data_IF_799950737360
#
_entry.id   IF_799950737360
#
_cell.length_a   1.000
_cell.length_b   1.000
_cell.length_c   1.000
_cell.angle_alpha   90.00
_cell.angle_beta   90.00
_cell.angle_gamma   90.00
#
_symmetry.space_group_name_H-M   'P 1'
#
loop_
_entity.id
_entity.type
_entity.pdbx_description
1 polymer ?
#
# COMPACT_ATOMS: atom_id res chain seq x y z
N UNK A 1 15.53 16.47 -15.67
CA UNK A 1 14.65 16.91 -14.58
C UNK A 1 13.24 16.47 -14.76
N UNK A 2 12.89 16.68 -15.89
CA UNK A 2 11.58 15.73 -16.10
C UNK A 2 11.08 14.19 -15.95
N UNK A 3 12.21 13.77 -16.81
CA UNK A 3 11.59 12.38 -16.15
C UNK A 3 11.51 11.67 -14.61
N UNK A 4 12.46 12.39 -13.92
CA UNK A 4 12.94 11.85 -12.33
C UNK A 4 11.30 12.67 -12.05
N UNK A 5 11.00 13.60 -12.33
CA UNK A 5 9.63 14.03 -11.91
C UNK A 5 8.69 13.09 -12.23
N UNK A 6 8.62 12.54 -13.34
CA UNK A 6 7.64 11.67 -14.02
C UNK A 6 8.09 10.08 -12.98
N UNK A 7 8.97 9.68 -12.93
CA UNK A 7 9.56 8.32 -12.35
C UNK A 7 9.21 8.69 -11.19
N UNK A 8 9.30 9.69 -9.92
CA UNK A 8 8.71 10.06 -8.40
C UNK A 8 7.16 9.92 -8.52
N UNK A 9 6.69 10.56 -9.53
CA UNK A 9 5.36 10.59 -9.51
C UNK A 9 4.14 9.32 -10.16
N UNK A 10 5.05 8.52 -10.54
CA UNK A 10 4.89 7.20 -11.32
C UNK A 10 4.89 5.97 -9.90
N UNK A 11 5.89 6.28 -9.20
CA UNK A 11 6.25 5.18 -7.70
C UNK A 11 5.22 5.64 -7.02
N UNK A 12 5.07 7.51 -6.99
CA UNK A 12 3.97 7.60 -5.64
C UNK A 12 2.99 6.72 -5.83
N UNK A 13 2.05 6.82 -7.19
CA UNK A 13 0.68 6.40 -7.80
C UNK A 13 1.14 4.85 -7.16
N UNK A 14 1.87 3.96 -7.54
CA UNK A 14 2.44 2.71 -6.98
C UNK A 14 2.15 2.67 -5.84
N UNK A 15 3.00 3.19 -4.71
CA UNK A 15 2.79 2.97 -3.69
C UNK A 15 1.59 4.13 -3.12
N UNK A 16 1.12 4.66 -3.46
CA UNK A 16 -0.96 5.01 -3.14
C UNK A 16 -1.65 3.60 -2.75
N UNK A 17 -1.47 2.71 -3.77
CA UNK A 17 -2.41 1.91 -3.58
C UNK A 17 -1.72 0.99 -2.02
N UNK A 18 -0.72 0.63 -1.71
CA UNK A 18 -0.26 0.03 -0.58
C UNK A 18 -0.42 1.33 0.80
N UNK A 19 -0.68 2.02 0.43
CA UNK A 19 -0.91 3.49 1.40
C UNK A 19 -2.77 3.31 1.48
N UNK A 20 -3.20 2.67 0.52
CA UNK A 20 -4.67 2.48 0.90
C UNK A 20 -5.28 1.40 1.99
N UNK A 21 -4.20 0.28 1.52
CA UNK A 21 -4.21 -0.74 2.42
C UNK A 21 -3.63 0.05 4.27
N UNK A 22 -2.40 0.21 4.29
CA UNK A 22 -2.41 0.46 5.36
C UNK A 22 -3.18 1.68 5.81
N UNK A 23 -3.98 2.72 4.93
CA UNK A 23 -5.07 3.92 5.95
C UNK A 23 -6.44 2.61 6.01
N UNK A 24 -6.75 1.98 5.48
CA UNK A 24 -7.83 0.94 6.14
C UNK A 24 -7.39 0.44 7.33
N UNK A 25 -6.13 -0.56 7.38
CA UNK A 25 -5.85 -0.85 8.54
C UNK A 25 -5.50 0.22 10.10
N UNK A 26 -4.62 0.90 10.13
CA UNK A 26 -4.29 2.28 10.70
C UNK A 26 -4.94 3.38 11.13
N UNK A 27 -5.85 3.84 9.65
CA UNK A 27 -7.02 4.55 10.39
C UNK A 27 -8.38 4.55 10.52
N UNK A 28 -8.96 3.76 9.91
CA UNK A 28 -10.00 3.29 10.05
C UNK A 28 -10.12 2.06 10.65
N UNK A 29 -9.88 1.01 10.83
CA UNK A 29 -9.73 0.08 11.86
C UNK A 29 -8.85 0.19 13.16
N UNK A 30 -8.19 1.08 13.43
CA UNK A 30 -7.22 0.70 14.80
C UNK A 30 -6.20 -0.34 14.80
N UNK A 31 -6.05 -0.77 13.63
CA UNK A 31 -4.97 -2.40 13.90
C UNK A 31 -3.74 -1.94 13.07
N UNK A 32 -2.72 -1.93 13.66
CA UNK A 32 -1.52 -1.82 13.35
C UNK A 32 -0.91 -3.65 12.73
N UNK A 33 -1.51 -3.41 10.93
CA UNK A 33 -0.93 -4.17 10.26
C UNK A 33 0.12 -4.90 10.07
N UNK A 34 1.28 -5.63 10.52
CA UNK A 34 2.62 -6.12 10.22
C UNK A 34 2.69 -6.98 8.64
N UNK A 35 1.32 -7.50 8.48
CA UNK A 35 1.32 -8.45 7.55
C UNK A 35 1.87 -7.94 5.77
N UNK A 36 1.57 -6.18 6.40
CA UNK A 36 2.01 -5.38 4.93
C UNK A 36 3.90 -5.83 4.66
N UNK A 37 4.30 -5.88 5.12
CA UNK A 37 5.87 -6.41 4.97
C UNK A 37 6.24 -7.84 4.47
N UNK A 38 5.33 -8.55 4.53
CA UNK A 38 4.82 -9.43 3.77
C UNK A 38 4.32 -9.88 2.71
N UNK A 39 2.93 -9.33 2.34
CA UNK A 39 2.26 -9.01 1.41
C UNK A 39 2.48 -8.60 0.05
N UNK A 40 2.55 -7.17 0.13
CA UNK A 40 3.81 -6.41 -0.77
C UNK A 40 4.61 -7.42 -1.43
N UNK A 41 5.66 -8.13 -0.65
CA UNK A 41 7.14 -8.82 -1.62
C UNK A 41 5.88 -10.31 -2.28
N UNK A 42 4.92 -10.64 -1.15
CA UNK A 42 3.88 -11.97 -1.86
C UNK A 42 3.97 -11.57 -3.71
N UNK A 43 2.61 -10.40 -3.54
CA UNK A 43 2.34 -9.68 -4.77
C UNK A 43 3.31 -9.63 -5.67
N UNK A 44 4.69 -9.31 -5.47
CA UNK A 44 5.47 -9.05 -6.28
C UNK A 44 6.29 -10.48 -6.48
N UNK A 45 6.16 -11.15 -5.96
CA UNK A 45 6.94 -13.10 -5.84
C UNK A 45 6.14 -13.72 -7.07
N UNK A 46 4.50 -13.59 -6.79
CA UNK A 46 3.50 -14.29 -7.83
C UNK A 46 3.65 -13.98 -8.73
N UNK A 47 3.58 -12.32 -9.03
CA UNK A 47 3.71 -11.69 -10.33
C UNK A 47 5.22 -11.86 -11.23
N UNK A 48 5.95 -12.03 -10.77
CA UNK A 48 7.38 -12.47 -10.98
C UNK A 48 6.93 -13.85 -11.48
N UNK A 49 6.76 -14.96 -10.95
CA UNK A 49 6.78 -16.09 -11.60
C UNK A 49 5.88 -16.08 -12.54
N UNK A 50 4.64 -15.47 -12.31
CA UNK A 50 3.60 -15.62 -13.87
C UNK A 50 4.14 -15.02 -15.00
N UNK A 51 4.83 -13.84 -14.77
CA UNK A 51 5.51 -13.52 -16.26
C UNK A 51 6.54 -14.09 -16.53
N UNK A 52 7.66 -14.61 -15.96
CA UNK A 52 8.46 -15.96 -16.46
C UNK A 52 7.66 -16.85 -16.97
N UNK A 53 6.91 -17.03 -16.55
CA UNK A 53 5.87 -18.22 -17.13
C UNK A 53 5.17 -18.11 -18.62
N UNK A 54 5.15 -16.54 -18.87
CA UNK A 54 4.81 -16.01 -19.84
C UNK A 54 3.22 -15.99 -19.76
N UNK A 55 2.50 -16.09 -18.52
CA UNK A 55 1.09 -15.41 -18.00
C UNK A 55 0.90 -13.63 -18.26
N UNK A 56 -0.58 -13.68 -18.74
CA UNK A 56 -0.81 -12.53 -19.23
C UNK A 56 -0.28 -11.36 -17.96
N UNK A 57 -0.07 -10.13 -18.31
CA UNK A 57 0.38 -9.18 -17.27
C UNK A 57 -1.07 -8.36 -16.28
N UNK A 58 -1.99 -8.69 -17.13
CA UNK A 58 -3.39 -8.10 -16.45
C UNK A 58 -4.00 -9.35 -15.50
N UNK A 59 -3.77 -10.59 -15.72
CA UNK A 59 -4.41 -11.84 -14.96
C UNK A 59 -3.52 -12.20 -13.87
N UNK A 60 -1.99 -11.65 -13.99
CA UNK A 60 -0.60 -11.66 -12.95
C UNK A 60 -1.43 -10.85 -11.92
N UNK A 61 -1.70 -9.53 -12.08
CA UNK A 61 -1.94 -8.40 -11.02
C UNK A 61 -3.30 -8.83 -10.15
N UNK A 62 -4.33 -9.88 -11.13
CA UNK A 62 -5.55 -10.35 -10.60
C UNK A 62 -5.28 -11.37 -9.59
N UNK A 63 -4.14 -12.19 -9.58
CA UNK A 63 -3.97 -13.36 -8.72
C UNK A 63 -2.89 -12.90 -7.99
N UNK A 64 -2.48 -11.89 -7.71
CA UNK A 64 -1.55 -11.00 -6.58
C UNK A 64 -2.76 -10.37 -6.05
N UNK A 65 -3.75 -9.67 -6.14
CA UNK A 65 -4.85 -9.01 -5.62
C UNK A 65 -5.32 -10.21 -4.65
N UNK A 66 -5.90 -11.36 -5.00
CA UNK A 66 -6.45 -12.46 -4.76
C UNK A 66 -5.56 -13.01 -3.84
N UNK A 67 -4.41 -13.63 -3.90
CA UNK A 67 -3.11 -14.04 -2.98
C UNK A 67 -3.06 -13.01 -2.04
N UNK A 68 -2.91 -11.70 -1.89
CA UNK A 68 -2.87 -10.53 -1.22
C UNK A 68 -4.24 -10.92 -0.24
N UNK A 69 -5.40 -10.96 -0.98
CA UNK A 69 -6.54 -11.14 -0.20
C UNK A 69 -6.90 -12.37 0.92
N UNK A 70 -6.16 -13.69 0.24
CA UNK A 70 -6.02 -14.70 1.23
C UNK A 70 -4.88 -14.23 2.19
N UNK A 71 -3.73 -13.77 2.33
CA UNK A 71 -3.09 -13.10 3.37
C UNK A 71 -3.44 -12.47 4.57
N UNK A 72 -4.32 -11.48 4.01
CA UNK A 72 -5.25 -10.65 5.23
C UNK A 72 -6.00 -11.37 5.78
N UNK A 73 -7.08 -12.20 5.04
CA UNK A 73 -7.62 -13.58 5.37
C UNK A 73 -7.23 -14.09 6.49
N UNK A 74 -5.52 -14.90 6.48
CA UNK A 74 -5.20 -15.69 7.35
C UNK A 74 -4.98 -14.57 8.65
N UNK A 75 -4.36 -13.71 8.39
CA UNK A 75 -4.34 -12.63 9.60
C UNK A 75 -5.47 -11.90 10.42
N UNK A 76 -6.46 -11.91 9.55
CA UNK A 76 -7.50 -12.10 10.47
C UNK A 76 -8.27 -12.76 11.49
N UNK A 77 -8.40 -13.89 10.56
CA UNK A 77 -8.62 -15.50 11.28
C UNK A 77 -7.30 -15.40 12.15
N UNK A 78 -6.45 -15.20 12.05
CA UNK A 78 -5.75 -16.05 13.34
C UNK A 78 -5.91 -14.88 14.65
N UNK A 79 -6.23 -13.40 14.33
CA UNK A 79 -6.93 -12.42 15.50
C UNK A 79 -7.75 -12.47 15.73
N UNK A 80 -9.05 -12.69 15.13
CA UNK A 80 -10.08 -13.16 15.24
C UNK A 80 -10.95 -14.31 16.19
N UNK A 81 -10.35 -15.56 15.39
CA UNK A 81 -10.32 -17.05 15.64
C UNK A 81 -9.63 -17.61 17.07
N UNK A 82 -8.62 -17.04 16.63
CA UNK A 82 -7.40 -17.66 17.50
C UNK A 82 -7.20 -16.68 18.34
N UNK A 83 -7.74 -15.21 18.68
CA UNK A 83 -7.73 -15.02 19.89
C UNK A 83 -6.67 -14.11 20.32
N UNK A 84 -5.09 -14.35 19.03
CA UNK A 84 -4.00 -13.44 18.77
C UNK A 84 -4.23 -11.73 19.00
N UNK A 85 -3.01 -11.71 19.62
CA UNK A 85 -3.47 -9.97 19.59
C UNK A 85 -2.85 -9.45 18.05
N UNK A 86 -3.73 -8.39 17.67
CA UNK A 86 -3.65 -7.69 16.68
C UNK A 86 -2.14 -7.78 15.85
N UNK A 87 -0.99 -7.23 17.09
CA UNK A 87 0.39 -6.86 16.37
C UNK A 87 1.02 -8.18 16.27
N UNK A 88 0.50 -9.28 16.98
CA UNK A 88 1.37 -10.49 16.98
C UNK A 88 0.76 -11.17 15.75
N UNK A 89 -0.55 -11.63 15.13
CA UNK A 89 -1.24 -11.80 14.81
C UNK A 89 -0.61 -11.25 13.04
N UNK A 90 -0.13 -10.09 12.79
CA UNK A 90 0.74 -9.50 11.63
C UNK A 90 2.15 -10.03 11.87
N UNK A 91 2.77 -9.87 12.86
CA UNK A 91 3.88 -10.58 12.87
C UNK A 91 4.39 -12.55 12.15
N UNK A 92 3.11 -12.91 12.99
CA UNK A 92 3.03 -14.31 12.60
C UNK A 92 3.11 -15.19 11.19
N UNK A 93 2.16 -13.52 10.44
CA UNK A 93 1.85 -14.08 8.87
C UNK A 93 2.98 -12.95 7.86
N UNK A 94 3.31 -12.46 8.54
CA UNK A 94 4.73 -11.69 7.64
C UNK A 94 5.58 -12.78 7.66
N UNK A 95 6.11 -13.11 8.86
CA UNK A 95 6.97 -14.16 9.05
C UNK A 95 6.89 -15.20 7.94
N UNK A 96 5.60 -15.86 7.89
CA UNK A 96 5.26 -17.15 7.28
C UNK A 96 5.51 -16.97 5.68
N UNK A 97 4.81 -15.46 5.75
CA UNK A 97 4.98 -15.19 3.95
C UNK A 97 6.71 -14.64 3.58
N UNK A 98 7.00 -14.40 4.05
CA UNK A 98 8.44 -14.46 3.92
C UNK A 98 9.09 -15.54 3.62
N UNK A 99 9.13 -16.63 4.29
CA UNK A 99 9.63 -18.28 3.42
C UNK A 99 8.75 -18.27 2.40
N UNK A 100 7.13 -18.34 2.36
CA UNK A 100 6.51 -18.51 1.12
C UNK A 100 7.01 -17.88 0.08
N UNK A 101 7.43 -16.70 0.28
CA UNK A 101 8.17 -15.16 -1.05
C UNK A 101 9.36 -16.12 -1.21
N UNK A 102 10.38 -16.99 -0.96
CA UNK A 102 11.08 -17.60 -1.37
C UNK A 102 10.83 -18.41 -1.51
N UNK A 103 10.20 -19.69 -1.09
CA UNK A 103 9.36 -21.18 -2.18
C UNK A 103 8.86 -20.61 -3.45
N UNK A 104 8.24 -19.33 -3.40
CA UNK A 104 7.63 -19.00 -4.57
C UNK A 104 8.67 -18.38 -5.95
N UNK A 105 9.59 -17.39 -5.09
CA UNK A 105 10.90 -16.89 -5.72
C UNK A 105 12.30 -16.75 -6.46
N UNK A 106 12.45 -17.38 -5.45
CA UNK A 106 13.89 -17.54 -4.78
C UNK A 106 14.17 -16.44 -3.72
N UNK A 107 15.40 -15.91 -3.63
CA UNK A 107 15.90 -14.71 -3.13
C UNK A 107 15.82 -13.37 -4.45
N UNK A 108 15.83 -13.82 -5.30
CA UNK A 108 15.61 -12.48 -6.53
C UNK A 108 15.20 -13.21 -7.54
N UNK A 109 14.63 -12.12 -8.38
CA UNK A 109 14.20 -12.89 -9.70
C UNK A 109 13.85 -11.70 -10.95
N UNK A 110 14.48 -11.60 -11.61
CA UNK A 110 14.80 -10.54 -12.66
C UNK A 110 13.51 -11.47 -13.85
N UNK A 111 12.65 -10.37 -14.33
CA UNK A 111 11.79 -10.37 -15.52
C UNK A 111 12.70 -9.87 -16.98
N UNK A 112 12.87 -10.94 -17.80
CA UNK A 112 13.45 -10.65 -19.28
C UNK A 112 12.51 -9.24 -20.11
N UNK A 113 13.38 -8.81 -20.90
CA UNK A 113 12.74 -7.56 -21.58
C UNK A 113 11.99 -8.08 -22.38
N UNK A 114 11.73 -9.44 -22.96
CA UNK A 114 11.30 -9.97 -23.71
C UNK A 114 10.02 -9.99 -23.14
N UNK A 115 9.50 -10.29 -21.93
CA UNK A 115 8.52 -10.61 -21.38
C UNK A 115 7.37 -9.68 -21.17
N UNK A 116 6.13 -9.48 -21.59
CA UNK A 116 5.69 -8.50 -21.85
C UNK A 116 4.90 -7.71 -20.32
N UNK A 117 5.44 -6.84 -19.70
CA UNK A 117 4.56 -6.43 -18.89
C UNK A 117 2.70 -5.13 -18.51
N UNK A 118 2.25 -5.31 -18.07
CA UNK A 118 1.39 -4.19 -18.00
C UNK A 118 1.07 -2.82 -18.97
N UNK A 119 2.32 -2.64 -18.77
CA UNK A 119 2.98 -1.21 -19.43
C UNK A 119 3.54 -1.11 -20.92
N UNK A 120 3.49 -3.09 -21.21
CA UNK A 120 4.40 -3.28 -22.48
C UNK A 120 3.25 -3.88 -23.37
N UNK A 121 2.10 -4.29 -22.50
CA UNK A 121 1.77 -5.29 -23.12
C UNK A 121 0.94 -4.97 -24.53
N UNK A 122 0.42 -5.62 -25.21
CA UNK A 122 -0.11 -5.62 -26.50
C UNK A 122 -1.82 -4.46 -26.58
N UNK A 123 -2.67 -4.78 -25.54
CA UNK A 123 -3.45 -4.02 -25.27
C UNK A 123 -3.14 -2.91 -24.41
N UNK A 124 -2.68 -2.50 -23.98
CA UNK A 124 -1.46 -0.77 -23.42
C UNK A 124 -0.78 -0.65 -24.53
N UNK A 125 -0.18 -1.22 -25.75
CA UNK A 125 0.59 -0.56 -26.73
C UNK A 125 -0.31 0.01 -27.77
N UNK A 126 -1.49 -0.68 -27.71
CA UNK A 126 -2.81 0.15 -28.59
C UNK A 126 -3.24 1.35 -28.71
N UNK A 127 -3.81 1.61 -27.03
CA UNK A 127 -3.74 2.63 -26.91
C UNK A 127 -3.03 4.01 -26.56
N UNK A 128 -1.67 3.35 -25.72
CA UNK A 128 -0.80 4.41 -25.57
C UNK A 128 0.88 4.32 -26.36
N UNK A 129 0.60 3.63 -27.20
CA UNK A 129 1.74 2.93 -27.98
C UNK A 129 3.10 4.30 -28.72
N UNK A 130 2.13 5.62 -29.01
CA UNK A 130 2.73 6.80 -29.28
C UNK A 130 3.73 6.87 -28.53
N UNK A 131 3.34 7.24 -27.06
CA UNK A 131 4.42 7.52 -26.34
C UNK A 131 5.42 7.18 -25.23
N UNK A 132 6.34 8.06 -25.12
CA UNK A 132 7.36 7.34 -24.57
C UNK A 132 7.20 6.35 -23.28
N UNK A 133 8.13 5.11 -22.99
CA UNK A 133 7.53 4.38 -21.89
C UNK A 133 7.10 5.06 -20.78
N UNK A 134 8.32 5.82 -20.36
CA UNK A 134 8.13 6.40 -18.94
C UNK A 134 7.37 7.29 -18.65
N UNK A 135 6.50 8.03 -19.86
CA UNK A 135 5.02 8.58 -19.83
C UNK A 135 4.06 7.54 -19.57
N UNK A 136 4.11 6.46 -20.39
CA UNK A 136 3.09 5.13 -20.54
C UNK A 136 2.92 4.76 -19.37
N UNK A 137 4.61 4.52 -18.54
CA UNK A 137 4.35 4.10 -16.66
C UNK A 137 3.63 4.88 -15.97
N UNK A 138 3.98 6.39 -16.27
CA UNK A 138 2.76 6.98 -15.41
C UNK A 138 1.36 6.99 -15.65
N UNK A 139 1.14 7.10 -16.77
CA UNK A 139 -0.82 7.12 -17.03
C UNK A 139 -0.77 5.72 -16.62
N UNK A 140 -0.56 4.26 -17.00
CA UNK A 140 -0.88 3.49 -16.61
C UNK A 140 -1.29 3.01 -14.93
N UNK A 141 0.14 3.33 -14.28
CA UNK A 141 0.00 4.08 -12.75
C UNK A 141 -0.85 4.54 -12.61
N UNK A 142 -1.05 5.61 -12.64
CA UNK A 142 -2.18 6.52 -12.22
C UNK A 142 -3.85 6.10 -12.62
N UNK A 143 -4.07 5.30 -13.69
CA UNK A 143 -5.27 4.66 -14.20
C UNK A 143 -5.51 3.69 -13.16
N UNK A 144 -4.45 2.91 -12.69
CA UNK A 144 -5.02 1.91 -11.66
C UNK A 144 -4.96 1.92 -10.49
N UNK A 145 -4.15 3.32 -10.28
CA UNK A 145 -4.39 4.21 -9.13
C UNK A 145 -5.55 4.74 -8.98
N UNK A 146 -6.45 5.55 -9.35
CA UNK A 146 -7.58 6.20 -9.68
C UNK A 146 -8.75 5.11 -9.36
N UNK A 147 -8.52 4.20 -10.53
CA UNK A 147 -9.78 2.78 -10.28
C UNK A 147 -9.78 2.64 -8.80
N UNK A 148 -8.53 1.92 -8.45
CA UNK A 148 -8.51 1.57 -7.30
C UNK A 148 -9.01 2.73 -5.77
N UNK A 149 -8.99 3.95 -6.12
CA UNK A 149 -9.33 4.82 -5.04
C UNK A 149 -11.01 5.22 -5.07
N UNK A 150 -11.40 4.89 -6.60
CA UNK A 150 -12.99 4.67 -6.85
C UNK A 150 -13.79 3.90 -6.50
N UNK A 151 -12.92 2.41 -6.83
CA UNK A 151 -13.61 1.48 -6.08
C UNK A 151 -13.76 1.35 -4.37
N UNK A 152 -12.56 1.64 -3.93
CA UNK A 152 -12.03 1.99 -2.30
C UNK A 152 -13.41 3.17 -1.99
N UNK A 153 -13.72 4.36 -2.51
CA UNK A 153 -14.34 5.40 -2.15
C UNK A 153 -15.81 4.87 -2.31
N UNK A 154 -16.08 3.81 -3.16
CA UNK A 154 -17.52 3.10 -3.66
C UNK A 154 -17.63 2.35 -2.03
N UNK A 155 -16.68 1.51 -2.03
CA UNK A 155 -16.94 0.69 -0.59
C UNK A 155 -17.05 1.19 0.71
N UNK A 156 -16.62 2.31 1.01
CA UNK A 156 -16.70 2.98 2.09
C UNK A 156 -18.68 3.51 1.98
N UNK A 157 -18.99 4.04 0.95
CA UNK A 157 -20.50 4.01 0.81
C UNK A 157 -21.28 2.84 1.10
N UNK A 158 -20.98 1.73 1.23
CA UNK A 158 -21.99 0.65 1.37
C UNK A 158 -21.65 0.43 2.84
N UNK A 159 -22.94 -0.19 3.24
CA UNK A 159 -23.37 -0.56 4.87
C UNK A 159 -21.92 -1.39 5.24
N UNK A 160 -20.96 -1.96 4.50
CA UNK A 160 -20.01 -2.68 5.08
C UNK A 160 -18.78 -1.65 5.16
N UNK A 161 -18.34 -1.17 4.14
CA UNK A 161 -17.99 0.28 4.84
C UNK A 161 -17.73 1.17 5.90
N UNK A 162 -19.65 1.42 5.84
CA UNK A 162 -20.24 1.99 7.39
C UNK A 162 -19.56 1.63 8.54
N UNK A 163 -19.64 -0.14 8.67
CA UNK A 163 -19.72 -0.55 9.42
C UNK A 163 -17.94 -0.96 9.76
N UNK A 164 -17.06 -0.71 8.79
CA UNK A 164 -15.92 -0.77 9.20
C UNK A 164 -15.34 0.29 9.77
N UNK A 165 -15.60 1.53 9.70
CA UNK A 165 -15.56 2.65 10.13
C UNK A 165 -16.02 2.59 11.72
N UNK A 166 -17.01 2.34 11.65
CA UNK A 166 -17.91 2.32 13.12
C UNK A 166 -17.14 1.32 14.03
N UNK A 167 -16.39 -0.06 13.54
CA UNK A 167 -15.69 -0.94 14.40
C UNK A 167 -14.29 -0.29 15.04
N UNK A 168 -13.51 0.08 14.18
CA UNK A 168 -12.31 1.31 14.33
C UNK A 168 -13.12 2.39 15.51
N UNK A 169 -13.58 3.29 15.42
CA UNK A 169 -14.22 4.28 16.39
C UNK A 169 -14.57 3.95 17.61
N UNK A 170 -15.66 3.10 17.60
CA UNK A 170 -16.82 2.49 18.75
C UNK A 170 -16.67 0.68 18.66
N UNK A 171 -15.92 -0.07 18.49
CA UNK A 171 -15.84 -1.53 18.70
C UNK A 171 -17.72 -1.92 19.35
N UNK A 172 -17.90 -1.28 20.50
CA UNK A 172 -19.11 -1.25 21.72
C UNK A 172 -20.13 -1.29 20.98
N UNK A 173 -20.10 0.14 19.95
CA UNK A 173 -21.49 0.25 19.62
C UNK A 173 -21.89 -0.62 18.75
N UNK A 174 -20.79 -1.28 17.54
CA UNK A 174 -21.25 -2.79 16.74
C UNK A 174 -21.23 -3.77 16.92
N UNK A 175 -21.20 -3.77 18.49
CA UNK A 175 -21.26 -5.07 19.29
C UNK A 175 -23.21 -4.97 19.09
N UNK A 176 -23.35 -4.05 19.70
CA UNK A 176 -24.59 -3.34 20.34
C UNK A 176 -25.69 -3.45 19.21
N UNK A 177 -25.42 -3.31 18.16
CA UNK A 177 -26.20 -3.73 16.55
C UNK A 177 -26.35 -4.78 15.99
N UNK A 178 -25.70 -5.93 16.76
CA UNK A 178 -25.60 -7.11 16.42
C UNK A 178 -25.12 -7.56 15.41
N UNK A 179 -24.30 -6.98 15.37
CA UNK A 179 -23.28 -7.30 14.21
C UNK A 179 -21.74 -7.82 14.38
N UNK A 180 -21.43 -9.04 13.78
CA UNK A 180 -20.27 -9.63 14.53
C UNK A 180 -18.63 -8.54 13.86
N UNK A 181 -17.97 -8.14 14.83
CA UNK A 181 -16.83 -7.18 15.01
C UNK A 181 -15.95 -7.85 13.85
N UNK A 182 -16.14 -8.98 14.51
CA UNK A 182 -14.23 -9.84 14.35
C UNK A 182 -14.79 -9.72 12.38
N UNK A 183 -16.03 -10.29 11.55
CA UNK A 183 -16.39 -10.76 10.72
C UNK A 183 -15.70 -9.23 10.22
N UNK A 184 -16.28 -7.96 10.68
CA UNK A 184 -16.08 -6.77 9.95
C UNK A 184 -14.20 -6.35 9.80
N UNK A 185 -14.08 -7.00 10.91
CA UNK A 185 -12.50 -6.66 10.77
C UNK A 185 -11.50 -7.80 9.75
N UNK A 186 -11.76 -8.43 9.72
CA UNK A 186 -11.17 -9.64 9.04
C UNK A 186 -11.44 -9.23 6.93
N UNK A 187 -12.67 -8.63 7.23
CA UNK A 187 -12.94 -8.10 5.58
C UNK A 187 -12.21 -6.58 5.50
N UNK A 188 -11.44 -6.12 6.67
CA UNK A 188 -10.64 -4.88 6.59
C UNK A 188 -9.67 -4.97 5.86
N UNK A 189 -8.94 -6.28 6.74
CA UNK A 189 -7.69 -6.93 6.44
C UNK A 189 -7.49 -7.70 4.99
N UNK A 190 -8.53 -8.41 4.76
CA UNK A 190 -8.54 -8.58 3.65
C UNK A 190 -8.19 -7.95 2.24
N UNK A 191 -8.99 -6.49 2.21
CA UNK A 191 -8.72 -5.41 1.30
C UNK A 191 -7.79 -4.73 1.13
N UNK A 192 -7.39 -5.07 2.57
CA UNK A 192 -5.74 -3.70 3.33
C UNK A 192 -4.67 -4.76 2.30
N UNK A 193 -4.71 -6.27 2.48
CA UNK A 193 -3.49 -6.62 1.95
C UNK A 193 -3.66 -7.45 0.31
N UNK A 194 -4.91 -6.86 0.20
CA UNK A 194 -5.29 -7.58 -1.14
C UNK A 194 -4.67 -6.04 -2.14
N UNK A 195 -4.61 -4.90 -1.62
CA UNK A 195 -4.32 -3.73 -2.57
C UNK A 195 -2.88 -3.47 -1.95
N UNK A 196 -2.52 -3.81 -0.77
CA UNK A 196 -0.73 -3.89 -0.61
C UNK A 196 -0.29 -4.93 -1.38
N UNK A 197 -1.01 -6.28 -1.92
CA UNK A 197 -0.01 -7.33 -2.81
C UNK A 197 -0.39 -6.76 -4.55
N UNK A 198 -1.31 -6.47 -4.63
CA UNK A 198 -1.26 -5.13 -5.80
C UNK A 198 -0.85 -4.03 -6.64
N UNK A 199 -0.16 -3.46 -4.72
CA UNK A 199 1.23 -2.19 -5.17
C UNK A 199 2.24 -3.10 -5.41
N UNK A 200 2.34 -4.20 -4.54
CA UNK A 200 4.09 -4.86 -4.97
C UNK A 200 3.68 -5.76 -6.07
N UNK A 201 3.11 -6.35 -6.86
CA UNK A 201 2.62 -6.84 -7.82
C UNK A 201 3.15 -5.61 -8.88
N UNK A 202 2.09 -4.11 -8.67
CA UNK A 202 2.74 -3.65 -10.42
C UNK A 202 4.41 -3.01 -9.69
N UNK A 203 4.65 -2.95 -8.66
CA UNK A 203 6.21 -2.15 -8.53
C UNK A 203 7.05 -3.43 -8.95
N UNK A 204 6.94 -4.85 -9.20
CA UNK A 204 7.88 -5.94 -9.42
C UNK A 204 7.83 -5.66 -11.21
N UNK A 205 6.50 -5.38 -11.71
CA UNK A 205 5.98 -4.75 -13.18
C UNK A 205 6.58 -3.49 -13.96
N UNK A 206 6.57 -2.96 -12.68
CA UNK A 206 7.93 -1.33 -12.92
C UNK A 206 9.15 -1.52 -13.23
N UNK A 207 10.02 -2.17 -12.34
CA UNK A 207 11.24 -2.59 -11.87
C UNK A 207 11.78 -3.77 -12.18
N UNK A 208 10.83 -4.65 -13.24
CA UNK A 208 11.10 -6.05 -13.65
C UNK A 208 11.90 -6.92 -13.24
N UNK A 209 11.62 -6.48 -11.73
CA UNK A 209 12.62 -7.19 -10.78
C UNK A 209 11.45 -8.13 -9.58
N UNK A 210 11.90 -9.01 -8.54
CA UNK A 210 11.11 -9.61 -7.56
C UNK A 210 13.08 -9.36 -6.51
N UNK A 211 12.69 -9.32 -5.32
CA UNK A 211 13.21 -9.37 -4.40
C UNK A 211 12.99 -9.61 -2.90
N UNK A 212 13.06 -10.62 -2.06
CA UNK A 212 12.28 -11.23 -0.96
C UNK A 212 12.73 -10.10 -0.02
N UNK A 213 13.66 -8.94 0.28
CA UNK A 213 14.09 -7.80 1.36
C UNK A 213 12.88 -6.88 0.39
N UNK A 214 12.42 -6.63 -0.52
CA UNK A 214 11.48 -5.55 -1.07
C UNK A 214 10.44 -5.22 -0.37
N UNK A 215 9.88 -6.03 0.72
CA UNK A 215 8.80 -5.94 1.51
C UNK A 215 9.52 -5.28 2.98
N UNK A 216 10.42 -5.15 2.99
CA UNK A 216 11.29 -4.51 4.26
C UNK A 216 10.55 -3.10 4.60
N UNK A 217 10.19 -2.85 5.64
CA UNK A 217 10.14 -1.22 5.84
C UNK A 217 8.76 -0.82 4.76
N UNK A 218 7.87 -1.66 4.63
CA UNK A 218 7.11 -1.27 3.60
C UNK A 218 5.91 -0.54 4.64
N UNK A 219 5.38 -1.22 5.94
CA UNK A 219 4.61 -0.62 6.57
C UNK A 219 4.98 0.83 7.17
N UNK A 220 6.20 1.21 7.54
CA UNK A 220 6.48 2.56 7.91
C UNK A 220 6.34 3.49 6.46
N UNK A 221 6.70 2.92 5.26
CA UNK A 221 6.20 3.97 4.29
C UNK A 221 4.94 4.21 4.23
N UNK A 222 3.90 3.10 4.06
CA UNK A 222 2.54 3.40 3.88
C UNK A 222 1.88 4.06 5.41
N UNK A 223 2.32 3.93 6.22
CA UNK A 223 2.53 4.77 7.69
C UNK A 223 2.39 6.27 7.69
N UNK A 224 3.84 6.28 7.00
CA UNK A 224 4.60 7.99 6.92
C UNK A 224 3.26 8.75 5.87
N UNK A 225 3.18 7.90 4.47
CA UNK A 225 2.26 8.42 3.85
C UNK A 225 0.82 8.94 4.30
N UNK A 226 -0.21 7.83 5.24
CA UNK A 226 -1.33 8.01 5.56
C UNK A 226 -1.37 9.24 6.65
N UNK A 227 -0.06 9.29 7.01
CA UNK A 227 0.22 10.68 8.32
C UNK A 227 0.15 11.80 7.81
N UNK A 228 0.93 12.23 6.73
CA UNK A 228 0.96 13.32 5.74
C UNK A 228 -0.08 13.52 5.40
N UNK A 229 -0.61 12.69 4.64
CA UNK A 229 -1.82 12.99 3.65
C UNK A 229 -3.07 13.20 4.33
N UNK A 230 -3.06 12.77 5.83
CA UNK A 230 -4.29 12.83 6.37
C UNK A 230 -3.90 13.96 7.67
N UNK A 231 -2.66 14.64 8.20
CA UNK A 231 -2.37 16.17 8.66
C UNK A 231 -2.36 17.16 7.75
N UNK A 232 -1.47 17.02 6.28
CA UNK A 232 -1.80 18.04 5.73
C UNK A 232 -3.04 18.53 5.40
N UNK A 233 -3.62 17.58 4.92
CA UNK A 233 -5.15 18.00 4.60
C UNK A 233 -6.40 18.32 5.89
N UNK A 234 -5.73 17.80 7.15
CA UNK A 234 -7.11 17.85 8.03
C UNK A 234 -7.65 19.40 8.32
N UNK A 235 -7.92 20.37 8.07
CA UNK A 235 -8.03 21.79 7.46
C UNK A 235 -9.04 21.77 6.74
N UNK A 236 -9.02 20.79 5.54
CA UNK A 236 -10.12 20.84 4.29
C UNK A 236 -10.70 19.74 4.19
N UNK A 237 -12.27 20.04 4.72
CA UNK A 237 -12.97 19.02 4.70
C UNK A 237 -13.53 18.28 3.60
N UNK A 238 -13.11 19.25 2.34
CA UNK A 238 -13.83 18.89 0.85
C UNK A 238 -12.66 17.37 0.50
N UNK A 239 -11.71 17.52 0.91
CA UNK A 239 -10.71 16.25 0.82
C UNK A 239 -10.59 15.12 1.48
N UNK A 240 -11.32 14.22 0.47
CA UNK A 240 -11.74 12.58 1.10
C UNK A 240 -10.16 12.01 1.98
N UNK A 241 -9.86 11.09 2.88
CA UNK A 241 -9.08 10.68 3.30
C UNK A 241 -8.27 9.95 2.49
N UNK A 242 -8.86 9.03 1.12
CA UNK A 242 -8.08 8.41 0.15
C UNK A 242 -7.32 9.34 -0.46
N UNK A 243 -7.69 10.39 -0.67
CA UNK A 243 -7.37 11.75 -1.54
C UNK A 243 -5.93 11.96 -1.26
N UNK A 244 -5.79 12.16 0.62
CA UNK A 244 -5.24 13.15 0.59
C UNK A 244 -3.71 11.89 1.09
N UNK A 245 -4.21 10.70 1.32
CA UNK A 245 -3.23 9.59 1.36
C UNK A 245 -2.43 9.40 0.05
N UNK A 246 -2.75 9.71 -1.03
CA UNK A 246 -2.49 9.70 -2.59
C UNK A 246 -1.13 10.71 -2.33
N UNK A 247 -2.21 12.14 -1.85
CA UNK A 247 -0.49 13.38 -2.05
C UNK A 247 0.46 12.78 -0.67
N UNK A 248 0.10 12.02 0.32
CA UNK A 248 0.70 11.77 1.21
C UNK A 248 1.90 10.62 0.76
N UNK A 249 1.81 9.77 0.00
CA UNK A 249 2.12 8.84 -0.75
C UNK A 249 3.44 9.38 -1.77
N UNK A 250 2.78 10.42 -2.43
CA UNK A 250 3.43 11.20 -3.46
C UNK A 250 5.06 12.26 -2.82
N UNK A 251 4.16 12.86 -1.91
CA UNK A 251 5.21 13.60 -0.92
C UNK A 251 6.05 12.78 -0.56
N UNK A 252 6.01 11.83 -0.03
CA UNK A 252 7.08 11.03 0.80
C UNK A 252 7.73 10.38 -0.04
N UNK A 253 7.70 9.84 -1.42
CA UNK A 253 8.58 9.82 -2.79
C UNK A 253 9.32 10.60 -3.03
N UNK A 254 8.89 11.89 -3.16
CA UNK A 254 9.66 13.41 -3.44
C UNK A 254 10.50 13.39 -2.78
N UNK A 255 10.48 13.46 -1.51
CA UNK A 255 11.55 13.37 -0.63
C UNK A 255 12.39 12.16 -0.32
N UNK A 256 12.30 10.96 -0.88
CA UNK A 256 13.49 9.85 -1.00
C UNK A 256 13.96 10.88 -2.24
N UNK A 257 13.60 10.97 -3.34
CA UNK A 257 14.09 11.17 -4.80
C UNK A 257 14.98 12.32 -4.18
N UNK A 258 14.79 13.25 -3.80
CA UNK A 258 15.62 14.37 -3.64
C UNK A 258 16.56 14.03 -3.17
N UNK A 259 16.12 13.24 -1.68
CA UNK A 259 17.82 12.84 -1.19
C UNK A 259 18.65 11.97 -1.33
N UNK A 260 18.05 11.39 -2.72
CA UNK A 260 18.90 10.40 -3.68
C UNK A 260 19.85 11.24 -4.51
N UNK A 261 18.93 12.46 -5.52
CA UNK A 261 19.61 13.67 -6.04
C UNK A 261 20.78 13.96 -5.51
N UNK A 262 20.13 14.21 -3.57
CA UNK A 262 21.50 14.99 -3.35
C UNK A 262 22.71 14.50 -3.24
N UNK A 263 22.92 12.94 -3.61
CA UNK A 263 23.92 12.50 -3.56
C UNK A 263 24.02 11.36 -2.47
N UNK A 264 23.45 10.92 -1.94
CA UNK A 264 23.15 9.96 -0.59
C UNK A 264 23.27 8.34 -1.01
N UNK A 265 24.13 7.54 -0.64
CA UNK A 265 24.21 6.65 -0.73
C UNK A 265 22.59 5.37 -0.87
N UNK A 266 22.91 5.05 -1.81
CA UNK A 266 21.56 3.51 -1.61
C UNK A 266 21.29 3.16 -0.27
N UNK A 267 21.83 3.11 0.25
CA UNK A 267 22.45 1.89 1.55
C UNK A 267 21.65 2.72 2.73
N UNK A 268 21.56 4.18 2.69
CA UNK A 268 21.32 4.87 3.85
C UNK A 268 19.65 5.36 3.37
N UNK A 269 19.12 5.02 2.48
CA UNK A 269 17.90 5.31 2.37
C UNK A 269 16.76 4.94 3.41
N UNK A 270 16.78 3.48 4.09
CA UNK A 270 16.72 2.98 4.72
C UNK A 270 16.63 3.86 6.42
N UNK A 271 17.32 4.55 6.62
CA UNK A 271 17.85 5.73 7.81
C UNK A 271 17.21 6.86 7.19
N UNK A 272 17.45 7.41 6.12
CA UNK A 272 16.64 8.43 5.79
C UNK A 272 15.11 8.37 6.25
N UNK A 273 14.33 6.96 5.72
CA UNK A 273 12.76 6.81 5.44
C UNK A 273 12.34 7.28 6.92
N UNK A 274 13.38 6.62 7.60
CA UNK A 274 12.99 6.01 9.30
C UNK A 274 13.54 7.87 9.92
N UNK A 275 14.22 8.53 9.56
CA UNK A 275 14.30 10.03 10.17
C UNK A 275 13.24 10.68 9.59
N UNK A 276 12.45 10.64 8.44
CA UNK A 276 11.43 11.57 7.92
C UNK A 276 10.49 11.03 8.84
N UNK A 277 9.56 9.92 8.54
CA UNK A 277 9.02 9.43 9.41
C UNK A 277 8.77 9.86 10.74
N UNK A 278 10.24 9.97 11.73
CA UNK A 278 10.25 10.31 12.74
C UNK A 278 10.21 11.74 12.86
N UNK A 279 10.70 12.95 11.56
CA UNK A 279 10.59 14.13 11.66
C UNK A 279 8.96 14.34 11.32
N UNK A 280 7.69 13.39 10.65
CA UNK A 280 6.83 13.80 10.29
C UNK A 280 5.67 13.32 11.57
N UNK A 281 5.97 12.53 12.59
CA UNK A 281 5.41 12.08 13.98
C UNK A 281 5.71 13.25 14.68
N UNK A 282 7.07 13.83 14.66
CA UNK A 282 7.43 14.54 16.01
C UNK A 282 6.80 16.34 15.33
N UNK A 283 6.49 16.60 14.55
CA UNK A 283 5.90 17.55 13.40
C UNK A 283 4.12 17.78 13.63
N UNK A 284 3.41 16.36 13.61
CA UNK A 284 2.16 16.14 13.42
C UNK A 284 1.59 15.86 15.01
N UNK A 285 2.74 16.13 16.34
CA UNK A 285 2.15 15.84 17.64
C UNK A 285 2.44 17.66 17.78
N UNK A 286 2.76 18.18 17.41
CA UNK A 286 3.56 19.48 18.15
C UNK A 286 1.77 20.45 17.23
N UNK A 287 1.71 19.95 16.02
CA UNK A 287 0.45 20.68 15.94
C UNK A 287 -0.88 20.01 16.25
N UNK A 288 -0.84 19.00 17.11
CA UNK A 288 -1.97 18.88 18.30
C UNK A 288 -1.93 19.91 18.99
N UNK A 289 -0.54 19.68 19.53
CA UNK A 289 -0.45 20.30 20.74
C UNK A 289 -1.08 22.08 20.95
N UNK A 290 -0.34 22.27 19.91
CA UNK A 290 -0.78 24.04 19.75
C UNK A 290 -2.51 24.13 19.15
N UNK A 291 -3.19 22.82 18.77
CA UNK A 291 -4.85 23.44 18.74
C UNK A 291 -5.70 22.73 20.10
N UNK A 292 -5.08 22.15 20.99
CA UNK A 292 -5.27 21.77 22.53
C UNK A 292 -4.88 23.45 23.41
N UNK A 293 -3.86 24.13 23.18
CA UNK A 293 -3.95 25.51 24.02
C UNK A 293 -4.69 26.73 23.54
N UNK A 294 -4.89 26.54 22.13
CA UNK A 294 -5.80 27.42 21.96
C UNK A 294 -7.58 27.63 21.50
N UNK A 295 -7.84 26.19 22.66
CA UNK A 295 -9.48 25.79 22.63
C UNK A 295 -9.74 25.90 24.12
N UNK A 296 -8.52 26.14 25.19
CA UNK A 296 -8.16 26.28 26.44
C UNK A 296 -7.93 27.98 26.97
N UNK A 297 -7.95 28.75 26.15
CA UNK A 297 -8.13 30.44 26.45
C UNK A 297 -9.25 30.95 26.12
#
# INVERSE_FOLDING_TARGET
MLDLIISTLTQGFIYALLSFGVYITYKILDFPDLTVDGSFPLGAAVTAVLLVKGVNSYLALLISFLVGALAGFVTGFIHVRLKVRDLLSGIITMTALFSINLQIAGSNLSIAREKDTIFTFPATMSVFGSMSLILRKLIVSAILMIVCKVLLDLYFKTKNGFLLRAVGDNSVLVTSLSKDKGTIKIIGLVISNALVALSGAVACQEQRSFSATMGTGQIVFGLAAVIIGTTLFRRVSFIKGTTAVIFGSVIYKACIQIAISLGLPANLLKLITAVLFLAILVLGNLQKGSVKKNVGA
#
